data_IF_136506129707
#
_entry.id   IF_136506129707
#
_cell.length_a   1.000
_cell.length_b   1.000
_cell.length_c   1.000
_cell.angle_alpha   90.00
_cell.angle_beta   90.00
_cell.angle_gamma   90.00
#
_symmetry.space_group_name_H-M   'P 1'
#
loop_
_entity.id
_entity.type
_entity.pdbx_description
1 polymer ?
#
# COMPACT_ATOMS: atom_id res chain seq x y z
N UNK A 1 -7.00 -13.69 -31.45
CA UNK A 1 -6.60 -12.30 -31.47
C UNK A 1 -6.86 -12.12 -29.68
N UNK A 2 -5.43 -11.96 -29.25
CA UNK A 2 -4.90 -11.80 -27.32
C UNK A 2 -4.99 -10.20 -27.19
N UNK A 3 -5.86 -9.68 -26.35
CA UNK A 3 -6.32 -8.42 -26.37
C UNK A 3 -6.13 -8.59 -24.54
N UNK A 4 -5.05 -8.11 -24.08
CA UNK A 4 -3.96 -7.96 -22.79
C UNK A 4 -4.32 -6.98 -22.12
N UNK A 5 -5.70 -6.59 -21.99
CA UNK A 5 -5.95 -5.85 -21.11
C UNK A 5 -7.54 -6.85 -20.79
N UNK A 6 -8.02 -6.48 -18.96
CA UNK A 6 -9.47 -7.66 -19.15
C UNK A 6 -10.71 -6.43 -19.74
N UNK A 7 -11.21 -7.48 -20.69
CA UNK A 7 -12.54 -7.05 -21.06
C UNK A 7 -13.85 -6.22 -20.15
N UNK A 8 -14.05 -6.15 -21.05
CA UNK A 8 -15.55 -5.00 -19.91
C UNK A 8 -16.47 -5.91 -19.31
N UNK A 9 -16.91 -6.85 -19.80
CA UNK A 9 -17.80 -7.96 -19.58
C UNK A 9 -16.92 -9.06 -18.09
N UNK A 10 -15.32 -9.30 -18.60
CA UNK A 10 -15.21 -9.70 -17.20
C UNK A 10 -14.55 -8.57 -16.23
N UNK A 11 -14.74 -7.38 -16.19
CA UNK A 11 -14.46 -6.47 -14.88
C UNK A 11 -15.97 -6.68 -14.53
N UNK A 12 -17.08 -6.04 -15.30
CA UNK A 12 -18.21 -6.32 -14.71
C UNK A 12 -18.79 -7.57 -13.95
N UNK A 13 -18.37 -8.79 -14.33
CA UNK A 13 -18.52 -9.76 -13.39
C UNK A 13 -17.36 -10.47 -12.65
N UNK A 14 -16.29 -9.40 -12.47
CA UNK A 14 -15.20 -9.12 -11.25
C UNK A 14 -15.99 -8.66 -9.99
N UNK A 15 -16.60 -7.46 -10.48
CA UNK A 15 -17.28 -6.40 -9.17
C UNK A 15 -18.55 -7.46 -8.67
N UNK A 16 -19.69 -8.54 -9.28
CA UNK A 16 -20.71 -9.24 -8.96
C UNK A 16 -20.56 -10.84 -8.66
N UNK A 17 -19.40 -11.26 -9.07
CA UNK A 17 -19.61 -12.99 -9.37
C UNK A 17 -17.74 -13.35 -9.62
N UNK A 18 -16.62 -12.79 -8.93
CA UNK A 18 -15.26 -13.28 -9.24
C UNK A 18 -15.08 -14.62 -8.92
N UNK A 19 -15.91 -15.20 -8.06
CA UNK A 19 -15.46 -17.37 -8.49
C UNK A 19 -15.83 -17.51 -10.20
N UNK A 20 -16.78 -17.04 -10.85
CA UNK A 20 -17.35 -17.29 -12.42
C UNK A 20 -16.40 -16.92 -13.30
N UNK A 21 -15.46 -16.09 -13.53
CA UNK A 21 -13.79 -16.25 -14.09
C UNK A 21 -13.03 -16.80 -13.74
N UNK A 22 -12.76 -17.68 -12.76
CA UNK A 22 -11.59 -18.46 -12.39
C UNK A 22 -12.60 -19.95 -12.89
N UNK A 23 -13.96 -20.43 -13.08
CA UNK A 23 -14.38 -21.62 -13.04
C UNK A 23 -14.68 -21.62 -15.03
N UNK A 24 -15.03 -20.10 -15.46
CA UNK A 24 -14.84 -20.31 -16.91
C UNK A 24 -13.57 -20.47 -17.69
N UNK A 25 -12.22 -19.88 -16.52
CA UNK A 25 -11.12 -20.32 -17.59
C UNK A 25 -10.69 -18.69 -17.75
N UNK A 26 -11.01 -18.06 -17.40
CA UNK A 26 -10.16 -16.52 -17.95
C UNK A 26 -9.21 -15.64 -17.11
N UNK A 27 -7.84 -17.32 -17.45
CA UNK A 27 -6.77 -16.63 -16.62
C UNK A 27 -5.97 -15.18 -16.60
N UNK A 28 -5.95 -14.84 -17.92
CA UNK A 28 -5.36 -13.69 -18.41
C UNK A 28 -6.22 -12.22 -17.98
N UNK A 29 -7.68 -12.37 -17.97
CA UNK A 29 -8.84 -11.26 -17.33
C UNK A 29 -8.30 -10.78 -15.41
N UNK A 30 -8.36 -11.76 -14.84
CA UNK A 30 -8.27 -12.25 -13.75
C UNK A 30 -6.66 -11.72 -12.91
N UNK A 31 -5.84 -11.94 -13.96
CA UNK A 31 -4.52 -11.58 -13.74
C UNK A 31 -4.47 -9.59 -14.12
N UNK A 32 -4.98 -9.48 -15.00
CA UNK A 32 -4.86 -7.98 -15.87
C UNK A 32 -5.82 -7.17 -14.28
N UNK A 33 -7.20 -7.77 -14.21
CA UNK A 33 -7.88 -6.93 -13.31
C UNK A 33 -6.89 -7.25 -12.01
N UNK A 34 -6.88 -7.90 -11.34
CA UNK A 34 -5.52 -8.22 -10.12
C UNK A 34 -4.54 -6.89 -10.49
N UNK A 35 -4.03 -7.16 -11.48
CA UNK A 35 -2.78 -5.95 -11.69
C UNK A 35 -3.14 -4.71 -11.50
N UNK A 36 -4.43 -4.45 -11.96
CA UNK A 36 -4.94 -2.37 -12.05
C UNK A 36 -5.53 -2.62 -10.75
N UNK A 37 -6.15 -3.51 -9.83
CA UNK A 37 -6.22 -3.17 -8.23
C UNK A 37 -5.15 -2.88 -7.41
N UNK A 38 -3.97 -3.95 -7.45
CA UNK A 38 -2.59 -3.51 -7.30
C UNK A 38 -2.17 -2.05 -7.39
N UNK A 39 -2.32 -1.87 -9.02
CA UNK A 39 -2.01 -0.38 -9.69
C UNK A 39 -2.72 0.75 -8.57
N UNK A 40 -4.06 0.49 -8.61
CA UNK A 40 -4.67 1.70 -7.56
C UNK A 40 -4.32 1.61 -6.20
N UNK A 41 -3.78 0.89 -5.80
CA UNK A 41 -3.91 0.44 -4.05
C UNK A 41 -2.88 1.41 -3.38
N UNK A 42 -3.12 2.43 -2.58
CA UNK A 42 -2.33 3.31 -1.67
C UNK A 42 -2.27 2.87 -0.15
N UNK A 43 -1.10 3.02 -0.09
CA UNK A 43 -0.64 2.61 1.20
C UNK A 43 0.28 4.16 2.40
N UNK A 44 -0.21 4.52 3.34
CA UNK A 44 0.57 4.98 4.15
C UNK A 44 1.55 4.34 4.20
N UNK A 45 2.64 5.18 4.56
CA UNK A 45 3.88 4.68 5.42
C UNK A 45 4.62 5.82 6.21
N UNK A 46 5.38 5.48 7.41
CA UNK A 46 5.36 5.63 8.83
C UNK A 46 6.96 5.67 8.87
N UNK A 47 7.61 6.83 7.95
CA UNK A 47 8.93 6.47 8.22
C UNK A 47 9.36 7.68 9.21
N UNK A 48 10.56 7.18 10.07
CA UNK A 48 11.36 7.40 11.44
C UNK A 48 11.80 8.46 10.38
N UNK A 49 13.10 8.94 11.85
CA UNK A 49 14.03 10.48 11.14
C UNK A 49 15.30 9.57 10.32
N UNK A 50 15.66 8.54 10.83
CA UNK A 50 16.53 8.11 9.89
C UNK A 50 16.34 7.55 8.21
N UNK A 51 15.26 7.39 8.33
CA UNK A 51 14.47 6.73 6.51
C UNK A 51 13.88 5.53 6.76
N UNK A 52 13.49 4.70 8.04
CA UNK A 52 13.25 3.62 7.97
C UNK A 52 11.63 3.58 8.62
N UNK A 53 11.34 2.98 7.21
CA UNK A 53 9.53 2.66 7.43
C UNK A 53 9.05 1.55 8.70
N UNK A 54 8.83 2.16 9.56
CA UNK A 54 7.82 1.44 10.85
C UNK A 54 6.56 1.01 10.96
N UNK A 55 5.96 1.64 9.86
CA UNK A 55 4.25 1.15 9.77
C UNK A 55 3.63 1.33 8.41
N UNK A 56 3.03 0.85 7.99
CA UNK A 56 2.00 1.00 6.85
C UNK A 56 0.70 0.65 7.48
N UNK A 57 -0.26 1.36 6.62
CA UNK A 57 -1.73 1.09 6.96
C UNK A 57 -2.25 1.24 5.35
N UNK A 58 -3.51 0.74 4.52
CA UNK A 58 -4.33 0.50 3.73
C UNK A 58 -4.95 1.96 3.62
N UNK A 59 -4.56 2.84 2.44
CA UNK A 59 -5.44 4.69 2.13
C UNK A 59 -6.57 4.46 2.26
N UNK A 60 -7.45 3.12 1.91
CA UNK A 60 -8.58 3.20 1.95
C UNK A 60 -9.16 3.05 3.24
N UNK A 61 -8.55 2.73 4.38
CA UNK A 61 -9.24 2.71 5.95
C UNK A 61 -8.73 3.58 6.42
N UNK A 62 -8.07 4.75 5.77
CA UNK A 62 -7.52 6.18 7.01
C UNK A 62 -7.79 6.93 6.53
N UNK A 63 -8.19 7.65 5.47
CA UNK A 63 -8.42 9.01 4.65
C UNK A 63 -7.12 9.65 4.14
N UNK A 64 -7.77 10.92 3.19
CA UNK A 64 -6.58 11.18 2.48
C UNK A 64 -5.36 12.18 2.88
N UNK A 65 -5.28 12.55 4.06
CA UNK A 65 -4.20 13.37 4.56
C UNK A 65 -3.55 12.61 5.46
N UNK A 66 -2.51 13.12 5.30
CA UNK A 66 -1.02 12.89 6.25
C UNK A 66 -1.27 12.86 7.97
N UNK A 67 -2.32 13.76 8.30
CA UNK A 67 -2.28 14.13 9.58
C UNK A 67 -3.34 12.62 10.11
N UNK A 68 -4.40 12.35 9.39
CA UNK A 68 -5.51 11.12 9.42
C UNK A 68 -4.31 9.67 9.51
N UNK A 69 -3.13 9.56 8.68
CA UNK A 69 -2.40 8.89 8.70
C UNK A 69 -1.47 8.68 10.03
N UNK A 70 -0.49 9.74 10.66
CA UNK A 70 -0.59 10.82 11.98
C UNK A 70 -1.19 10.23 13.10
N UNK A 71 -2.85 10.14 12.94
CA UNK A 71 -3.48 9.88 14.15
C UNK A 71 -3.67 8.56 13.81
N UNK A 72 -3.96 7.75 12.77
CA UNK A 72 -3.97 6.22 12.71
C UNK A 72 -2.50 5.26 13.74
N UNK A 73 -1.30 5.76 12.98
CA UNK A 73 -0.22 5.48 13.54
C UNK A 73 0.19 5.11 15.09
N UNK A 74 0.14 6.64 15.86
CA UNK A 74 -0.09 7.63 16.68
C UNK A 74 -1.23 7.93 17.10
N UNK A 75 -2.20 7.16 17.90
CA UNK A 75 -3.22 7.76 18.16
C UNK A 75 -3.32 8.93 19.08
N UNK A 76 -2.10 8.92 20.60
CA UNK A 76 -2.04 9.47 20.91
C UNK A 76 -1.36 11.32 20.94
N UNK A 77 -2.93 11.93 21.17
CA UNK A 77 -1.59 13.34 20.56
C UNK A 77 -0.63 13.95 21.42
N UNK A 78 -0.11 14.01 22.68
CA UNK A 78 1.42 13.95 22.75
C UNK A 78 2.35 13.21 21.95
N UNK A 79 2.12 11.97 21.61
CA UNK A 79 3.11 11.07 20.79
C UNK A 79 3.71 12.05 19.62
N UNK A 80 2.25 12.38 19.12
CA UNK A 80 2.36 13.09 17.80
C UNK A 80 3.08 14.56 17.57
N UNK A 81 2.71 15.22 18.50
CA UNK A 81 3.81 16.39 18.71
C UNK A 81 5.28 15.71 19.22
N UNK A 82 5.58 14.81 20.16
CA UNK A 82 7.14 14.17 19.92
C UNK A 82 7.72 14.11 18.66
N UNK A 83 6.83 13.18 18.06
CA UNK A 83 7.08 12.62 16.35
C UNK A 83 7.12 13.76 15.14
N UNK A 84 6.76 14.38 15.45
CA UNK A 84 6.68 15.93 14.99
C UNK A 84 7.68 16.85 15.04
N UNK A 85 8.19 17.08 16.27
CA UNK A 85 9.13 17.72 16.96
C UNK A 85 10.78 16.89 16.37
N UNK A 86 10.79 15.38 16.38
CA UNK A 86 11.85 14.42 16.21
C UNK A 86 12.08 14.58 14.16
N UNK A 87 11.07 14.64 13.61
CA UNK A 87 11.30 14.46 12.01
C UNK A 87 10.64 13.62 11.63
N UNK A 88 9.82 13.01 12.50
CA UNK A 88 8.65 11.78 11.77
C UNK A 88 8.17 12.13 10.46
N UNK A 89 8.25 11.21 9.46
CA UNK A 89 7.16 11.47 8.28
C UNK A 89 5.75 10.72 7.62
N UNK A 90 5.04 11.16 7.48
CA UNK A 90 3.90 10.19 6.71
C UNK A 90 3.66 10.31 5.38
N UNK A 91 3.57 9.31 4.31
CA UNK A 91 3.70 9.42 3.26
C UNK A 91 2.50 8.74 2.32
N UNK A 92 2.15 9.03 1.31
CA UNK A 92 1.08 8.24 0.79
C UNK A 92 1.86 7.52 -0.47
N UNK A 93 1.92 6.38 -0.62
CA UNK A 93 2.73 5.31 -2.21
C UNK A 93 1.53 4.58 -2.38
N UNK A 94 1.96 4.74 -4.37
CA UNK A 94 1.83 3.38 -5.17
C UNK A 94 2.10 1.97 -3.73
N UNK A 95 1.48 0.98 -4.39
CA UNK A 95 1.98 -0.49 -4.31
C UNK A 95 3.15 -0.81 -4.71
N UNK A 96 3.64 -0.51 -5.93
CA UNK A 96 5.07 -0.74 -6.20
C UNK A 96 6.03 0.27 -5.45
N UNK A 97 6.10 1.10 -5.11
CA UNK A 97 6.88 2.15 -4.54
C UNK A 97 6.93 1.90 -2.59
N UNK A 98 5.41 1.23 -2.25
CA UNK A 98 5.57 0.74 -0.99
C UNK A 98 6.15 -1.18 -0.97
N UNK A 99 6.23 -1.38 -2.13
CA UNK A 99 7.37 -2.78 -2.78
C UNK A 99 8.72 -2.19 -2.24
N UNK A 100 9.18 -1.45 -2.62
CA UNK A 100 10.06 -1.10 -2.71
C UNK A 100 10.52 -0.14 -1.68
N UNK A 101 9.92 0.60 -1.11
CA UNK A 101 10.29 1.18 0.48
C UNK A 101 10.34 1.13 1.67
N UNK A 102 9.07 0.42 1.35
CA UNK A 102 8.31 -0.14 2.93
C UNK A 102 8.96 -1.18 3.09
N UNK A 103 8.05 -2.54 2.41
CA UNK A 103 8.00 -4.01 2.44
C UNK A 103 9.93 -4.25 3.42
N UNK A 104 10.50 -3.70 2.18
CA UNK A 104 12.16 -4.40 3.16
C UNK A 104 12.43 -3.94 4.35
N UNK A 105 11.57 -2.58 5.30
CA UNK A 105 11.80 -2.38 6.05
C UNK A 105 10.67 -2.89 7.23
N UNK A 106 9.65 -3.12 6.43
CA UNK A 106 9.04 -3.93 7.86
C UNK A 106 8.97 -5.39 7.79
N UNK A 107 9.54 -6.07 7.01
CA UNK A 107 10.20 -7.14 6.83
C UNK A 107 11.70 -7.49 7.50
N UNK A 108 12.34 -6.17 7.83
CA UNK A 108 13.79 -6.47 8.37
C UNK A 108 14.95 -6.62 7.35
N UNK A 109 14.28 -6.77 6.44
CA UNK A 109 15.86 -6.49 5.13
C UNK A 109 15.95 -5.14 4.74
N UNK A 110 15.81 -4.27 4.97
CA UNK A 110 16.38 -2.75 5.00
C UNK A 110 17.53 -2.76 5.55
N UNK A 111 18.72 -2.13 4.58
CA UNK A 111 20.09 -1.29 5.39
C UNK A 111 19.97 -0.49 5.77
N UNK A 112 18.81 0.46 6.38
CA UNK A 112 18.85 1.45 6.85
C UNK A 112 19.25 1.05 9.13
N UNK A 113 18.63 -0.55 9.16
CA UNK A 113 18.87 -0.63 10.56
C UNK A 113 20.60 -1.50 10.61
N UNK A 114 20.88 -1.64 9.67
CA UNK A 114 22.51 -1.73 9.44
C UNK A 114 23.63 -0.53 9.16
N UNK A 115 22.88 0.73 9.21
CA UNK A 115 23.66 1.85 9.26
C UNK A 115 24.05 2.82 10.58
N UNK A 116 23.41 1.71 11.65
CA UNK A 116 23.32 2.27 12.41
C UNK A 116 23.52 1.41 13.91
N UNK A 117 24.85 0.84 13.34
CA UNK A 117 25.84 0.00 14.27
C UNK A 117 27.40 0.81 14.53
#
# INVERSE_FOLDING_TARGET
MAETTACADCREMAANRSWVLRALGHPECVTAIRAEQLAARKFWIRINPEGCVTGSALGEYVGPLAEDAHKEFTPKVRDRRREAAEGWRHELVGHDEWKQRAEPCLFGKCQHRRAVS
#
